data_IF_734993494040
#
_entry.id   IF_734993494040
#
_cell.length_a   1.000
_cell.length_b   1.000
_cell.length_c   1.000
_cell.angle_alpha   90.00
_cell.angle_beta   90.00
_cell.angle_gamma   90.00
#
_symmetry.space_group_name_H-M   'P 1'
#
loop_
_entity.id
_entity.type
_entity.pdbx_description
1 polymer ?
#
# COMPACT_ATOMS: atom_id res chain seq x y z
N UNK A 1 10.00 19.09 3.37
CA UNK A 1 9.09 18.65 2.55
C UNK A 1 8.49 18.02 1.68
N UNK A 2 9.27 16.97 1.35
CA UNK A 2 9.25 15.58 0.23
C UNK A 2 9.33 14.57 1.05
N UNK A 3 10.68 14.48 1.79
CA UNK A 3 10.50 13.32 2.65
C UNK A 3 9.07 12.93 3.36
N UNK A 4 8.18 14.20 3.95
CA UNK A 4 7.14 13.92 4.48
C UNK A 4 5.85 13.60 3.55
N UNK A 5 5.92 13.83 2.31
CA UNK A 5 5.01 13.25 1.43
C UNK A 5 5.21 12.09 0.94
N UNK A 6 6.65 11.23 0.85
CA UNK A 6 6.98 10.18 0.69
C UNK A 6 6.71 9.34 1.61
N UNK A 7 6.37 9.74 2.84
CA UNK A 7 6.36 9.09 4.36
C UNK A 7 4.37 8.81 4.10
N UNK A 8 3.98 9.86 3.83
CA UNK A 8 2.34 10.08 3.99
C UNK A 8 2.25 9.00 2.94
N UNK A 9 2.73 8.97 1.36
CA UNK A 9 2.52 8.24 0.33
C UNK A 9 2.14 6.20 0.57
N UNK A 10 3.25 6.26 1.89
CA UNK A 10 3.40 4.91 2.28
C UNK A 10 2.50 4.69 3.12
N UNK A 11 2.46 5.55 3.88
CA UNK A 11 1.25 5.24 5.29
C UNK A 11 0.21 5.21 4.47
N UNK A 12 -0.48 5.75 3.46
CA UNK A 12 -1.88 6.27 2.72
C UNK A 12 -1.71 4.49 1.87
N UNK A 13 -0.49 3.79 1.96
CA UNK A 13 -0.44 2.49 0.96
C UNK A 13 -0.86 1.64 1.81
N UNK A 14 -0.42 1.81 3.28
CA UNK A 14 -0.63 0.50 4.01
C UNK A 14 -2.09 1.15 4.77
N UNK A 15 -2.41 2.07 4.71
CA UNK A 15 -3.78 2.19 5.21
C UNK A 15 -4.86 1.19 4.07
N UNK A 16 -4.69 1.54 3.03
CA UNK A 16 -5.58 0.97 1.68
C UNK A 16 -4.98 -0.72 1.96
N UNK A 17 -4.31 -0.69 1.91
CA UNK A 17 -3.84 -2.19 2.06
C UNK A 17 -4.60 -2.90 2.92
N UNK A 18 -4.71 -2.83 4.07
CA UNK A 18 -5.45 -2.69 5.24
C UNK A 18 -7.28 -2.57 5.39
N UNK A 19 -7.32 -1.63 4.60
CA UNK A 19 -8.78 -1.42 4.40
C UNK A 19 -9.33 -2.44 3.40
N UNK A 20 -8.53 -2.65 2.34
CA UNK A 20 -9.13 -3.69 1.41
C UNK A 20 -8.93 -5.13 1.74
N UNK A 21 -8.52 -5.77 2.57
CA UNK A 21 -8.10 -6.86 3.26
C UNK A 21 -8.99 -6.77 3.70
N UNK A 22 -9.33 -5.92 5.11
CA UNK A 22 -11.26 -6.18 5.76
C UNK A 22 -12.31 -6.04 5.07
N UNK A 23 -12.65 -5.57 3.97
CA UNK A 23 -13.26 -5.12 3.12
C UNK A 23 -13.85 -6.56 2.36
N UNK A 24 -12.69 -6.88 1.38
CA UNK A 24 -12.47 -8.26 0.89
C UNK A 24 -12.89 -9.13 2.01
N UNK A 25 -12.76 -9.46 3.90
CA UNK A 25 -13.05 -10.38 3.92
C UNK A 25 -14.53 -10.02 4.38
N UNK A 26 -15.02 -9.20 4.81
CA UNK A 26 -16.14 -8.71 5.27
C UNK A 26 -17.36 -9.04 4.02
N UNK A 27 -17.10 -8.38 2.44
CA UNK A 27 -17.80 -8.55 1.30
C UNK A 27 -17.62 -10.36 0.87
N UNK A 28 -16.40 -11.42 1.28
CA UNK A 28 -16.69 -12.43 0.69
C UNK A 28 -16.60 -13.46 1.55
N UNK A 29 -16.84 -13.44 3.00
CA UNK A 29 -16.97 -14.08 3.95
C UNK A 29 -18.33 -13.56 4.70
N UNK A 30 -19.20 -12.56 4.55
CA UNK A 30 -20.58 -11.92 5.18
C UNK A 30 -21.46 -12.94 4.62
N UNK A 31 -21.88 -13.58 3.44
CA UNK A 31 -22.66 -13.99 2.72
C UNK A 31 -22.36 -15.80 3.27
N UNK A 32 -21.80 -16.31 3.04
CA UNK A 32 -21.61 -17.72 3.72
C UNK A 32 -21.86 -17.80 5.39
N UNK A 33 -20.85 -16.81 5.99
CA UNK A 33 -21.08 -16.89 7.80
C UNK A 33 -22.88 -16.28 7.68
N UNK A 34 -23.13 -15.64 7.19
CA UNK A 34 -24.78 -15.39 7.49
C UNK A 34 -25.62 -16.41 7.07
N UNK A 35 -25.74 -17.18 6.76
CA UNK A 35 -26.13 -18.51 6.01
C UNK A 35 -26.12 -19.46 6.79
N UNK A 36 -24.72 -19.39 7.77
CA UNK A 36 -24.66 -20.80 8.59
C UNK A 36 -25.13 -20.03 9.87
N UNK A 37 -25.37 -19.23 10.46
CA UNK A 37 -25.91 -18.31 11.37
C UNK A 37 -27.25 -18.50 11.38
N UNK A 38 -27.91 -18.42 9.99
CA UNK A 38 -29.06 -18.41 10.04
C UNK A 38 -29.78 -19.90 10.08
N UNK A 39 -29.30 -21.07 9.39
CA UNK A 39 -29.23 -22.17 9.25
C UNK A 39 -29.54 -23.16 11.33
N UNK A 40 -28.39 -22.33 11.92
CA UNK A 40 -28.24 -23.18 13.53
C UNK A 40 -29.74 -22.49 13.98
N UNK A 41 -30.38 -21.18 13.42
CA UNK A 41 -31.72 -20.18 14.36
C UNK A 41 -33.03 -21.20 13.37
N UNK A 42 -32.67 -22.10 12.40
CA UNK A 42 -33.91 -22.70 12.06
C UNK A 42 -34.56 -21.98 10.95
N UNK A 43 -34.18 -20.88 10.33
CA UNK A 43 -34.66 -20.00 9.20
C UNK A 43 -33.99 -20.68 8.00
N UNK A 44 -34.74 -21.01 7.32
CA UNK A 44 -34.21 -21.89 5.78
C UNK A 44 -33.48 -20.70 5.04
N UNK A 45 -32.08 -21.44 4.28
CA UNK A 45 -31.07 -20.66 4.13
C UNK A 45 -31.55 -20.79 2.52
N UNK A 46 -32.44 -21.15 1.76
CA UNK A 46 -33.39 -21.04 0.66
C UNK A 46 -33.61 -19.61 0.71
N UNK A 47 -34.71 -18.66 1.81
CA UNK A 47 -34.87 -17.80 1.62
C UNK A 47 -34.44 -16.46 1.87
N UNK A 48 -32.96 -16.58 2.08
CA UNK A 48 -31.38 -15.72 2.00
C UNK A 48 -30.75 -16.41 0.29
N UNK A 49 -30.96 -15.26 -0.27
CA UNK A 49 -31.22 -15.67 -2.03
C UNK A 49 -29.52 -15.96 -2.10
N UNK A 50 -29.42 -16.53 -3.58
CA UNK A 50 -27.96 -17.03 -4.09
C UNK A 50 -26.62 -16.83 -3.97
N UNK A 51 -26.32 -15.29 -3.27
CA UNK A 51 -25.66 -14.26 -2.91
C UNK A 51 -24.40 -14.80 -2.99
N UNK A 52 -23.85 -15.99 -2.39
CA UNK A 52 -22.88 -16.64 -1.22
C UNK A 52 -21.77 -16.72 -2.24
N UNK A 53 -22.15 -16.70 -3.56
CA UNK A 53 -20.47 -17.25 -4.86
C UNK A 53 -20.15 -15.87 -5.09
N UNK A 54 -21.41 -15.14 -5.44
CA UNK A 54 -20.74 -13.44 -5.72
C UNK A 54 -20.16 -12.43 -4.67
N UNK A 55 -20.50 -12.88 -3.81
CA UNK A 55 -19.22 -12.36 -2.48
C UNK A 55 -18.01 -13.14 -2.53
N UNK A 56 -17.81 -13.95 -2.76
CA UNK A 56 -16.42 -14.59 -2.96
C UNK A 56 -15.18 -13.92 -4.17
N UNK A 57 -16.26 -13.79 -5.28
CA UNK A 57 -15.80 -13.14 -6.46
C UNK A 57 -15.68 -11.83 -5.92
N UNK A 58 -16.42 -10.89 -5.48
CA UNK A 58 -16.53 -9.44 -5.74
C UNK A 58 -15.09 -9.17 -4.54
N UNK A 59 -15.28 -9.99 -3.40
CA UNK A 59 -14.23 -9.93 -2.43
C UNK A 59 -12.67 -9.84 -3.13
N UNK A 60 -12.52 -10.99 -3.78
CA UNK A 60 -11.25 -11.36 -4.78
C UNK A 60 -10.77 -10.25 -5.14
N UNK A 61 -11.70 -9.61 -6.04
CA UNK A 61 -11.15 -8.08 -7.20
C UNK A 61 -11.22 -7.25 -6.14
N UNK A 62 -12.25 -6.93 -4.62
CA UNK A 62 -11.86 -5.50 -4.22
C UNK A 62 -10.16 -6.05 -3.66
N UNK A 63 -9.99 -7.02 -3.09
CA UNK A 63 -8.32 -7.35 -2.26
C UNK A 63 -6.88 -7.17 -3.62
N UNK A 64 -7.35 -7.92 -4.87
CA UNK A 64 -6.32 -7.11 -5.91
C UNK A 64 -6.70 -5.86 -6.35
N UNK A 65 -7.64 -5.01 -6.42
CA UNK A 65 -7.59 -3.87 -6.99
C UNK A 65 -6.84 -3.08 -5.31
N UNK A 66 -6.84 -3.82 -3.76
CA UNK A 66 -6.18 -2.78 -3.20
C UNK A 66 -4.88 -3.08 -3.13
N UNK A 67 -4.49 -4.32 -3.48
CA UNK A 67 -3.22 -4.83 -3.84
C UNK A 67 -2.62 -3.88 -4.36
N UNK A 68 -2.71 -3.85 -5.76
CA UNK A 68 -2.72 -3.15 -6.82
C UNK A 68 -2.51 -1.54 -6.28
N UNK A 69 -3.24 -0.95 -5.70
CA UNK A 69 -3.32 0.78 -5.07
C UNK A 69 -2.16 0.78 -4.00
N UNK A 70 -1.66 -0.44 -3.29
CA UNK A 70 -0.76 -0.35 -2.20
C UNK A 70 0.38 -0.28 -2.86
N UNK A 71 0.44 -1.11 -4.26
CA UNK A 71 1.97 -0.77 -4.72
C UNK A 71 2.40 0.08 -5.34
N UNK A 72 1.27 0.33 -6.41
CA UNK A 72 1.60 1.79 -6.31
C UNK A 72 1.67 3.37 -5.71
N UNK A 73 0.67 3.49 -5.00
CA UNK A 73 1.33 4.23 -3.57
C UNK A 73 2.08 4.41 -2.89
N UNK A 74 2.95 3.04 -2.66
CA UNK A 74 4.32 2.66 -1.99
C UNK A 74 5.51 3.05 -2.60
N UNK A 75 5.50 2.48 -4.23
CA UNK A 75 6.50 2.65 -5.13
C UNK A 75 6.14 4.09 -5.52
N UNK A 76 5.54 4.79 -5.49
CA UNK A 76 5.65 6.28 -5.73
C UNK A 76 6.12 6.92 -4.69
N UNK A 77 5.96 6.42 -2.94
CA UNK A 77 6.87 6.83 -2.09
C UNK A 77 7.69 6.55 -2.00
N UNK A 78 8.39 5.40 -2.59
CA UNK A 78 10.00 5.32 -2.37
C UNK A 78 10.36 5.78 -3.48
N UNK A 79 9.67 6.41 -4.76
CA UNK A 79 10.43 7.03 -5.76
C UNK A 79 11.26 8.47 -5.35
N UNK A 80 10.47 8.73 -4.52
CA UNK A 80 10.55 10.61 -4.04
C UNK A 80 11.92 10.38 -2.88
N UNK A 81 11.93 9.52 -2.32
CA UNK A 81 12.99 8.77 -1.47
C UNK A 81 14.25 8.46 -2.11
N UNK A 82 14.27 7.62 -3.32
CA UNK A 82 14.94 7.45 -3.83
C UNK A 82 15.76 8.93 -4.57
N UNK A 83 14.66 9.78 -5.51
CA UNK A 83 15.12 11.09 -5.95
C UNK A 83 16.15 11.98 -4.52
N UNK A 84 15.42 11.78 -3.38
CA UNK A 84 16.17 12.73 -2.59
C UNK A 84 17.34 12.48 -2.43
N UNK A 85 17.68 11.03 -2.09
CA UNK A 85 18.93 10.17 -1.67
C UNK A 85 19.99 10.38 -2.83
N UNK A 86 19.66 10.33 -4.68
CA UNK A 86 20.65 10.88 -5.26
C UNK A 86 20.87 12.11 -5.32
N UNK A 87 19.94 13.23 -5.00
CA UNK A 87 20.16 14.74 -5.05
C UNK A 87 21.41 14.52 -3.75
N UNK A 88 21.20 14.11 -2.35
CA UNK A 88 22.20 14.36 -1.19
C UNK A 88 23.52 13.85 -1.51
N UNK A 89 23.44 12.61 -2.44
CA UNK A 89 24.79 11.94 -3.08
C UNK A 89 25.48 13.29 -3.52
N UNK A 90 24.56 13.08 -4.59
CA UNK A 90 25.44 14.28 -5.60
C UNK A 90 25.65 15.99 -4.85
N UNK A 91 24.98 16.29 -4.15
CA UNK A 91 25.78 17.24 -3.27
C UNK A 91 26.95 16.62 -2.52
N UNK A 92 27.23 16.08 -1.74
CA UNK A 92 27.95 15.58 -1.15
C UNK A 92 29.11 15.18 -2.10
N UNK A 93 29.07 14.35 -3.00
CA UNK A 93 30.14 13.96 -3.99
C UNK A 93 30.78 15.29 -4.58
N UNK A 94 29.65 16.79 -4.97
CA UNK A 94 30.51 17.91 -5.32
C UNK A 94 30.99 18.60 -3.74
N UNK A 95 30.42 18.93 -2.91
CA UNK A 95 31.51 19.15 -1.54
C UNK A 95 32.79 18.75 -1.37
N UNK A 96 33.11 16.90 -1.83
CA UNK A 96 34.14 16.57 -1.57
C UNK A 96 35.37 16.61 -2.32
N UNK A 97 35.10 16.64 -3.76
CA UNK A 97 35.39 17.62 -5.28
C UNK A 97 36.23 18.91 -4.82
N UNK A 98 35.54 19.74 -4.49
CA UNK A 98 35.86 21.37 -3.95
C UNK A 98 36.78 21.14 -3.45
N UNK A 99 36.56 20.24 -1.85
CA UNK A 99 37.62 20.04 -1.10
C UNK A 99 39.30 19.76 -1.17
N UNK A 100 38.85 18.68 -2.32
CA UNK A 100 39.94 18.19 -2.58
C UNK A 100 40.71 19.37 -3.45
N UNK A 101 40.14 19.92 -4.29
CA UNK A 101 41.07 20.92 -4.86
C UNK A 101 41.52 21.97 -4.66
N UNK A 102 40.96 22.37 -3.07
CA UNK A 102 41.28 23.29 -2.26
C UNK A 102 42.35 22.97 -1.66
N UNK A 103 42.89 21.30 -1.19
CA UNK A 103 43.97 20.88 -0.90
C UNK A 103 45.33 20.37 -1.48
N UNK A 104 44.45 20.24 -2.66
CA UNK A 104 45.56 20.45 -3.64
C UNK A 104 46.83 21.80 -3.88
N UNK A 105 45.67 22.85 -3.64
CA UNK A 105 45.84 24.45 -4.39
C UNK A 105 46.78 24.94 -3.11
N UNK A 106 46.81 24.01 -2.07
CA UNK A 106 47.71 24.74 -0.75
C UNK A 106 48.84 24.01 -0.47
N UNK A 107 49.49 22.86 -1.19
CA UNK A 107 50.60 22.05 -1.45
C UNK A 107 51.67 22.96 -2.01
N UNK A 108 51.11 23.60 -3.06
CA UNK A 108 52.08 23.76 -3.96
C UNK A 108 52.34 25.30 -3.37
#
# INVERSE_FOLDING_TARGET
MLRLLGALLKTLAWIALVSSIGLALFIGLGGPLLRQGAAEVGVDPGLMGQGGSGGLVVGAGVMLAGVAAFLVLFAAGESIFLQLAIEENTRMTAALLLRMEEKQGQVD
#
